data_IF_323386502446
#
_entry.id   IF_323386502446
#
_cell.length_a   1.000
_cell.length_b   1.000
_cell.length_c   1.000
_cell.angle_alpha   90.00
_cell.angle_beta   90.00
_cell.angle_gamma   90.00
#
_symmetry.space_group_name_H-M   'P 1'
#
loop_
_entity.id
_entity.type
_entity.pdbx_description
1 polymer ?
#
# COMPACT_ATOMS: atom_id res chain seq x y z
N UNK A 1 24.96 9.45 -46.55
CA UNK A 1 24.30 7.63 -46.31
C UNK A 1 22.66 7.80 -46.38
N UNK A 2 22.24 7.43 -47.28
CA UNK A 2 20.80 7.54 -47.55
C UNK A 2 21.00 6.48 -47.14
N UNK A 3 19.91 6.13 -46.30
CA UNK A 3 19.38 4.51 -45.69
C UNK A 3 18.18 4.74 -46.58
N UNK A 4 18.01 2.96 -47.48
CA UNK A 4 16.71 2.56 -48.25
C UNK A 4 15.57 2.47 -47.52
N UNK A 5 14.62 2.69 -48.21
CA UNK A 5 13.13 2.34 -47.64
C UNK A 5 13.14 1.24 -46.93
N UNK A 6 13.40 -0.22 -47.59
CA UNK A 6 13.43 -1.66 -46.93
C UNK A 6 14.12 -1.30 -45.28
N UNK A 7 15.15 -0.53 -45.16
CA UNK A 7 16.10 -0.60 -44.11
C UNK A 7 15.13 -0.05 -43.14
N UNK A 8 14.48 1.63 -43.00
CA UNK A 8 13.45 2.17 -42.42
C UNK A 8 12.48 1.37 -42.19
N UNK A 9 11.66 1.13 -42.52
CA UNK A 9 10.56 -0.31 -42.69
C UNK A 9 11.28 -1.38 -41.42
N UNK A 10 12.29 -2.25 -41.88
CA UNK A 10 12.54 -3.41 -40.61
C UNK A 10 12.59 -2.31 -39.64
N UNK A 11 13.63 -1.39 -39.17
CA UNK A 11 13.89 -0.44 -37.89
C UNK A 11 12.19 -0.52 -37.79
N UNK A 12 11.39 0.77 -38.01
CA UNK A 12 9.67 0.63 -37.64
C UNK A 12 9.18 -0.82 -37.31
N UNK A 13 9.71 -1.91 -37.91
CA UNK A 13 8.91 -3.09 -37.14
C UNK A 13 9.49 -3.50 -36.04
N UNK A 14 10.74 -3.63 -35.82
CA UNK A 14 11.57 -3.86 -34.38
C UNK A 14 11.24 -3.00 -33.54
N UNK A 15 10.82 -1.45 -33.46
CA UNK A 15 10.30 -0.66 -32.90
C UNK A 15 8.62 -1.22 -32.04
N UNK A 16 8.29 -1.16 -33.11
CA UNK A 16 6.60 -2.48 -32.81
C UNK A 16 6.75 -2.81 -31.90
N UNK A 17 7.35 -3.81 -32.32
CA UNK A 17 7.17 -5.31 -31.19
C UNK A 17 8.25 -4.82 -29.64
N UNK A 18 8.93 -3.75 -29.79
CA UNK A 18 9.61 -2.69 -28.07
C UNK A 18 8.65 -2.34 -27.92
N UNK A 19 7.73 -1.34 -28.58
CA UNK A 19 6.65 -0.66 -28.42
C UNK A 19 4.99 -1.79 -27.19
N UNK A 20 4.84 -2.97 -28.19
CA UNK A 20 3.84 -3.91 -27.76
C UNK A 20 4.33 -4.58 -26.67
N UNK A 21 5.77 -4.37 -26.22
CA UNK A 21 6.33 -5.36 -25.17
C UNK A 21 6.16 -4.25 -23.70
N UNK A 22 6.22 -2.97 -24.24
CA UNK A 22 6.23 -1.81 -23.54
C UNK A 22 4.59 -2.26 -23.28
N UNK A 23 3.67 -1.67 -23.82
CA UNK A 23 2.64 -1.95 -23.38
C UNK A 23 2.19 -2.94 -22.62
N UNK A 24 2.34 -4.39 -23.09
CA UNK A 24 2.38 -5.38 -22.22
C UNK A 24 2.83 -5.50 -21.10
N UNK A 25 3.85 -4.54 -20.42
CA UNK A 25 4.75 -4.64 -18.97
C UNK A 25 3.74 -3.40 -18.57
N UNK A 26 3.09 -2.23 -18.58
CA UNK A 26 2.38 -1.80 -18.16
C UNK A 26 1.16 -1.88 -17.80
N UNK A 27 0.15 -2.12 -18.82
CA UNK A 27 -1.07 -2.51 -19.11
C UNK A 27 -1.35 -3.86 -17.89
N UNK A 28 -0.41 -4.98 -18.29
CA UNK A 28 -0.75 -5.95 -17.99
C UNK A 28 0.23 -6.34 -16.58
N UNK A 29 1.12 -6.19 -16.50
CA UNK A 29 2.72 -6.39 -15.19
C UNK A 29 2.06 -5.73 -14.14
N UNK A 30 2.57 -3.93 -14.75
CA UNK A 30 1.99 -2.83 -13.13
C UNK A 30 0.59 -2.99 -12.72
N UNK A 31 -0.14 -2.75 -13.82
CA UNK A 31 -1.35 -2.59 -13.41
C UNK A 31 -1.81 -3.40 -12.39
N UNK A 32 -1.71 -4.77 -13.03
CA UNK A 32 -2.41 -6.15 -12.45
C UNK A 32 -1.39 -5.93 -10.80
N UNK A 33 -0.43 -5.69 -10.66
CA UNK A 33 0.26 -5.83 -9.62
C UNK A 33 -0.35 -4.24 -8.12
N UNK A 34 -0.18 -3.38 -9.15
CA UNK A 34 -1.08 -2.00 -8.66
C UNK A 34 -2.23 -2.36 -7.58
N UNK A 35 -2.99 -2.74 -8.55
CA UNK A 35 -4.72 -3.35 -8.36
C UNK A 35 -4.21 -4.48 -6.48
N UNK A 36 -3.42 -5.32 -6.93
CA UNK A 36 -3.08 -6.24 -5.96
C UNK A 36 -2.69 -5.60 -4.25
N UNK A 37 -1.77 -4.65 -4.55
CA UNK A 37 -1.34 -3.45 -3.76
C UNK A 37 -2.35 -2.87 -3.17
N UNK A 38 -3.49 -2.27 -3.79
CA UNK A 38 -4.60 -1.45 -3.55
C UNK A 38 -5.26 -2.65 -2.39
N UNK A 39 -5.56 -3.74 -3.07
CA UNK A 39 -6.54 -4.57 -2.47
C UNK A 39 -5.91 -5.41 -1.18
N UNK A 40 -4.75 -5.36 -1.27
CA UNK A 40 -3.98 -6.10 0.05
C UNK A 40 -3.93 -4.57 1.33
N UNK A 41 -3.55 -3.70 0.47
CA UNK A 41 -3.45 -1.74 1.59
C UNK A 41 -4.85 -2.03 2.19
N UNK A 42 -5.49 -1.97 1.19
CA UNK A 42 -6.95 -1.70 1.71
C UNK A 42 -8.07 -3.26 2.84
N UNK A 43 -7.19 -4.06 3.11
CA UNK A 43 -7.33 -5.58 3.51
C UNK A 43 -6.84 -5.20 5.02
N UNK A 44 -5.52 -4.95 5.24
CA UNK A 44 -4.60 -4.48 6.10
C UNK A 44 -5.21 -3.31 7.01
N UNK A 45 -5.35 -1.96 6.12
CA UNK A 45 -6.62 -0.75 6.56
C UNK A 45 -7.18 -1.42 7.57
N UNK A 46 -8.55 -2.48 7.53
CA UNK A 46 -9.36 -2.60 8.10
C UNK A 46 -8.83 -3.59 9.24
N UNK A 47 -8.23 -4.44 8.89
CA UNK A 47 -7.38 -5.28 10.17
C UNK A 47 -6.96 -4.87 11.26
N UNK A 48 -5.94 -3.38 10.68
CA UNK A 48 -5.70 -2.52 11.99
C UNK A 48 -6.81 -1.46 12.36
N UNK A 49 -7.50 -1.50 11.65
CA UNK A 49 -8.80 -0.43 12.55
C UNK A 49 -9.48 -1.42 13.53
N UNK A 50 -10.15 -2.96 13.03
CA UNK A 50 -10.57 -3.76 13.80
C UNK A 50 -9.81 -3.97 15.18
N UNK A 51 -8.21 -3.83 15.25
CA UNK A 51 -7.35 -3.92 16.36
C UNK A 51 -7.19 -3.22 16.98
N UNK A 52 -7.45 -1.69 16.81
CA UNK A 52 -7.10 -0.48 17.36
C UNK A 52 -8.93 -0.40 18.47
N UNK A 53 -9.70 -1.06 17.42
CA UNK A 53 -11.14 -0.60 18.47
C UNK A 53 -11.16 -2.29 19.78
N UNK A 54 -10.25 -2.81 18.98
CA UNK A 54 -10.03 -4.21 20.12
C UNK A 54 -8.94 -3.92 21.32
N UNK A 55 -8.54 -2.86 21.08
CA UNK A 55 -7.12 -2.48 22.21
C UNK A 55 -7.81 -1.32 22.93
N UNK A 56 -8.90 -0.50 22.06
CA UNK A 56 -9.54 0.61 22.90
C UNK A 56 -10.32 -0.07 24.24
N UNK A 57 -11.12 -1.16 23.62
CA UNK A 57 -11.62 -2.04 24.89
C UNK A 57 -11.11 -2.75 26.00
N UNK A 58 -10.11 -2.88 26.37
CA UNK A 58 -8.91 -2.73 27.29
C UNK A 58 -8.89 -2.06 28.12
N UNK A 59 -9.33 -0.92 28.20
CA UNK A 59 -9.35 0.72 28.99
C UNK A 59 -10.26 0.17 30.11
N UNK A 60 -11.63 0.20 29.44
CA UNK A 60 -12.57 0.06 30.58
C UNK A 60 -12.47 -1.60 31.39
N UNK A 61 -11.90 -2.88 30.22
CA UNK A 61 -11.65 -3.82 31.34
C UNK A 61 -11.00 -3.91 32.20
N UNK A 62 -9.72 -3.40 32.50
CA UNK A 62 -8.34 -2.71 33.29
C UNK A 62 -9.09 -1.92 34.39
N UNK A 63 -10.01 -0.87 34.11
CA UNK A 63 -10.78 0.55 35.13
C UNK A 63 -11.60 -0.64 35.75
N UNK A 64 -12.81 -1.74 34.95
CA UNK A 64 -13.32 -2.67 35.95
C UNK A 64 -12.59 -3.67 37.12
N UNK A 65 -11.43 -3.92 36.31
CA UNK A 65 -10.38 -4.65 37.35
C UNK A 65 -10.34 -4.40 38.27
N UNK A 66 -9.57 -2.89 38.17
CA UNK A 66 -8.99 -2.54 39.35
C UNK A 66 -9.97 -1.71 40.26
N UNK A 67 -11.81 -1.45 39.55
CA UNK A 67 -12.58 -0.85 40.48
C UNK A 67 -13.08 -2.08 41.21
N UNK A 68 -13.34 -3.36 41.03
CA UNK A 68 -13.87 -4.83 41.70
C UNK A 68 -13.00 -5.52 42.55
N UNK A 69 -11.70 -5.73 42.31
CA UNK A 69 -10.51 -6.87 42.76
C UNK A 69 -9.50 -5.51 43.24
N UNK A 70 -9.21 -5.01 42.58
CA UNK A 70 -7.98 -3.59 43.52
C UNK A 70 -8.80 -2.89 44.24
N UNK A 71 -10.14 -2.51 44.31
CA UNK A 71 -11.02 -1.56 45.60
C UNK A 71 -11.12 -2.24 47.04
N UNK A 72 -10.65 -3.24 47.36
CA UNK A 72 -11.20 -3.93 48.22
C UNK A 72 -10.24 -5.58 48.90
N UNK A 73 -9.03 -5.00 47.80
CA UNK A 73 -7.87 -5.99 47.96
C UNK A 73 -6.90 -5.93 49.27
N UNK A 74 -6.43 -6.55 49.77
CA UNK A 74 -5.02 -6.21 50.71
C UNK A 74 -4.17 -5.53 49.72
N UNK A 75 -3.22 -4.20 50.70
CA UNK A 75 -2.35 -3.53 50.24
C UNK A 75 -1.62 -4.49 49.11
N UNK A 76 -0.91 -5.58 48.90
CA UNK A 76 0.17 -6.12 47.99
C UNK A 76 -0.56 -6.31 46.77
N UNK A 77 -2.11 -6.85 47.04
CA UNK A 77 -2.63 -6.93 46.03
C UNK A 77 -2.96 -5.81 45.28
N UNK A 78 -3.49 -4.76 45.94
CA UNK A 78 -3.66 -3.70 45.09
C UNK A 78 -2.95 -3.05 44.27
N UNK A 79 -0.92 -3.15 45.36
CA UNK A 79 0.28 -2.66 44.23
C UNK A 79 0.20 -3.95 43.15
N UNK A 80 0.11 -5.28 43.71
CA UNK A 80 0.33 -6.02 42.13
C UNK A 80 -0.40 -5.37 40.97
N UNK A 81 -2.10 -5.27 41.45
CA UNK A 81 -2.84 -5.21 40.71
C UNK A 81 -2.67 -3.61 39.47
N UNK A 82 -2.42 -2.84 40.17
CA UNK A 82 -1.88 -1.35 39.28
C UNK A 82 -0.44 -1.45 38.74
N UNK A 83 0.18 -2.13 39.24
CA UNK A 83 1.58 -2.51 38.00
C UNK A 83 1.10 -3.34 37.00
N UNK A 84 0.61 -4.01 37.37
CA UNK A 84 0.33 -4.86 36.05
C UNK A 84 -0.68 -3.91 35.28
N UNK A 85 -1.59 -3.20 35.78
CA UNK A 85 -2.61 -2.97 34.86
C UNK A 85 -1.68 -1.72 34.13
N UNK A 86 -1.25 -0.82 34.87
CA UNK A 86 -0.59 0.08 34.20
C UNK A 86 0.58 -0.39 33.00
N UNK A 87 1.57 -1.26 33.83
CA UNK A 87 2.14 -1.76 32.16
C UNK A 87 1.25 -2.37 31.29
N UNK A 88 0.27 -2.83 30.93
CA UNK A 88 -0.83 -3.21 30.14
C UNK A 88 -1.08 -1.82 29.51
N UNK A 89 -1.30 -0.94 30.20
CA UNK A 89 -2.06 0.44 29.68
C UNK A 89 -0.74 1.12 29.28
N UNK A 90 0.06 0.50 29.27
CA UNK A 90 1.89 1.26 28.73
C UNK A 90 1.60 0.59 27.28
N UNK A 91 1.71 -0.64 27.16
CA UNK A 91 1.62 -1.56 26.08
C UNK A 91 0.63 -1.65 25.23
N UNK A 92 -0.64 -1.33 25.45
CA UNK A 92 -1.84 -0.79 24.61
C UNK A 92 -1.57 0.33 24.06
N UNK A 93 -1.10 1.57 24.63
CA UNK A 93 -0.79 2.96 24.00
C UNK A 93 0.35 2.70 23.18
N UNK A 94 1.22 2.07 23.50
CA UNK A 94 2.48 2.00 22.65
C UNK A 94 2.33 1.06 21.28
N UNK A 95 1.12 -0.27 20.99
CA UNK A 95 0.60 -0.42 20.10
C UNK A 95 -0.12 0.12 19.18
N UNK A 96 -1.32 0.84 19.80
CA UNK A 96 -1.93 1.89 19.28
C UNK A 96 -1.07 2.87 18.45
N UNK A 97 -0.46 3.54 19.13
CA UNK A 97 0.35 4.42 18.30
C UNK A 97 0.76 3.67 16.64
N UNK A 98 1.75 2.38 17.30
CA UNK A 98 2.38 1.58 15.94
C UNK A 98 1.38 1.28 14.85
N UNK A 99 0.00 1.24 15.42
CA UNK A 99 -1.06 1.02 14.80
C UNK A 99 -0.98 2.25 13.47
N UNK A 100 -1.26 3.21 14.36
CA UNK A 100 -1.81 4.65 13.81
C UNK A 100 -0.76 5.05 12.67
N UNK A 101 0.67 4.78 13.03
CA UNK A 101 1.81 4.93 12.02
C UNK A 101 1.88 4.35 11.10
N UNK A 102 1.79 2.83 11.33
CA UNK A 102 1.08 1.78 9.65
C UNK A 102 -0.35 2.17 9.16
N UNK A 103 -1.12 2.38 9.69
CA UNK A 103 -2.45 3.03 8.93
C UNK A 103 -1.81 4.74 8.09
N UNK A 104 -0.57 5.47 8.85
CA UNK A 104 -0.51 6.35 7.56
C UNK A 104 0.66 5.80 6.60
N UNK A 105 1.13 4.57 7.07
CA UNK A 105 2.19 4.30 6.02
C UNK A 105 1.29 3.80 4.99
N UNK A 106 0.18 3.20 5.25
CA UNK A 106 -0.47 2.10 3.66
C UNK A 106 -1.11 3.61 2.53
N UNK A 107 -1.51 4.77 3.57
CA UNK A 107 -1.74 6.05 2.92
C UNK A 107 -0.61 6.17 1.85
N UNK A 108 0.54 6.39 2.35
CA UNK A 108 1.72 6.72 1.54
C UNK A 108 2.10 5.92 0.46
N UNK A 109 1.70 4.61 0.47
CA UNK A 109 1.82 3.58 -0.41
C UNK A 109 0.41 3.55 -1.58
N UNK A 110 -0.35 3.71 -1.10
CA UNK A 110 -1.96 4.05 -1.93
C UNK A 110 -1.32 5.24 -3.06
N UNK A 111 -0.68 6.17 -2.16
CA UNK A 111 -0.42 7.48 -2.92
C UNK A 111 0.73 6.94 -3.84
N UNK A 112 1.78 6.12 -3.84
CA UNK A 112 2.29 5.67 -4.47
C UNK A 112 2.12 4.81 -5.73
N UNK A 113 1.33 3.59 -5.52
CA UNK A 113 0.10 3.19 -6.46
C UNK A 113 -0.78 4.61 -7.73
N UNK A 114 -1.50 5.31 -6.96
CA UNK A 114 -1.72 6.24 -7.34
C UNK A 114 -0.66 7.33 -8.35
N UNK A 115 -0.09 6.81 -8.36
CA UNK A 115 1.46 7.56 -9.27
C UNK A 115 1.97 7.09 -10.32
N UNK A 116 2.18 5.65 -9.84
CA UNK A 116 2.28 4.70 -11.00
C UNK A 116 0.96 4.59 -11.95
N UNK A 117 0.07 4.46 -11.54
CA UNK A 117 -1.05 4.72 -12.52
C UNK A 117 -0.92 5.89 -13.48
N UNK A 118 -0.56 7.11 -13.12
CA UNK A 118 -0.22 8.12 -13.56
C UNK A 118 1.11 7.93 -14.57
N UNK A 119 1.94 7.32 -14.28
CA UNK A 119 3.06 7.41 -14.99
C UNK A 119 2.66 5.98 -15.96
N UNK A 120 2.18 5.38 -15.76
CA UNK A 120 1.54 3.58 -16.97
C UNK A 120 0.76 4.91 -17.76
N UNK A 121 -0.05 5.36 -17.65
CA UNK A 121 -1.28 6.69 -19.09
C UNK A 121 0.07 7.22 -19.29
N UNK A 122 1.00 7.93 -18.97
CA UNK A 122 2.44 9.07 -19.77
C UNK A 122 3.24 7.88 -20.55
N UNK A 123 3.04 6.66 -20.69
CA UNK A 123 3.92 5.89 -21.36
C UNK A 123 2.92 5.13 -22.23
N UNK A 124 1.81 4.64 -22.22
CA UNK A 124 0.87 4.86 -22.50
C UNK A 124 0.34 5.66 -23.91
N UNK A 125 0.43 7.08 -23.97
CA UNK A 125 0.38 7.78 -24.71
C UNK A 125 1.92 8.14 -25.44
N UNK A 126 2.92 8.19 -24.68
CA UNK A 126 4.28 8.00 -25.81
C UNK A 126 4.19 6.89 -26.72
N UNK A 127 4.19 5.61 -25.94
CA UNK A 127 3.97 4.72 -27.24
C UNK A 127 3.33 4.61 -28.16
N UNK A 128 2.17 5.04 -28.21
CA UNK A 128 0.82 5.60 -29.17
C UNK A 128 1.57 6.55 -30.05
N UNK A 129 2.06 7.28 -29.47
CA UNK A 129 3.06 8.88 -30.24
C UNK A 129 4.48 8.18 -31.41
N UNK A 130 4.91 6.85 -30.79
CA UNK A 130 5.58 5.75 -31.66
C UNK A 130 5.17 5.24 -32.39
N UNK A 131 4.18 4.36 -32.33
CA UNK A 131 3.51 3.92 -33.34
C UNK A 131 2.76 4.76 -34.17
N UNK A 132 2.18 5.61 -34.07
CA UNK A 132 2.07 6.72 -35.11
C UNK A 132 2.91 7.78 -35.73
N UNK A 133 4.13 7.68 -35.72
CA UNK A 133 5.47 7.85 -36.11
C UNK A 133 5.80 6.66 -37.12
N UNK A 134 5.90 5.19 -36.58
CA UNK A 134 6.19 3.54 -37.46
C UNK A 134 5.59 3.46 -38.41
N UNK A 135 3.84 3.83 -38.31
CA UNK A 135 3.61 3.48 -38.95
C UNK A 135 3.45 4.63 -40.31
N UNK A 136 3.69 5.71 -40.63
CA UNK A 136 3.47 6.37 -41.27
C UNK A 136 5.19 6.13 -42.48
N UNK A 137 5.83 5.55 -41.74
CA UNK A 137 7.45 5.11 -42.74
C UNK A 137 7.20 3.53 -42.84
N UNK A 138 6.17 2.97 -42.43
CA UNK A 138 5.46 1.60 -43.24
C UNK A 138 4.96 1.88 -44.14
N UNK A 139 4.06 2.36 -44.74
CA UNK A 139 3.70 2.48 -45.99
C UNK A 139 4.30 3.01 -46.98
#
# INVERSE_FOLDING_TARGET
MIVGKGAVREVCNEIDKVVREIDQITQSKIDRVSDKIDAELNSCGRELTNASDTLTQIKPLVDRLVQQVGGNAPDHVQVLVGSICTEIMSKVTSTTSNILEVQKNIKDVDRYTDEIDRLTDEIDDLTNKIDSITDKYQK
#
